data_IF_057231517662
#
_entry.id   IF_057231517662
#
_cell.length_a   1.000
_cell.length_b   1.000
_cell.length_c   1.000
_cell.angle_alpha   90.00
_cell.angle_beta   90.00
_cell.angle_gamma   90.00
#
_symmetry.space_group_name_H-M   'P 1'
#
loop_
_entity.id
_entity.type
_entity.pdbx_description
1 polymer ?
#
# COMPACT_ATOMS: atom_id res chain seq x y z
N UNK A 1 6.80 -11.33 -22.89
CA UNK A 1 5.80 -11.19 -21.91
C UNK A 1 5.84 -10.06 -21.41
N UNK A 2 5.06 -9.06 -21.13
CA UNK A 2 4.48 -7.90 -21.11
C UNK A 2 3.92 -7.54 -20.07
N UNK A 3 4.28 -6.41 -18.69
CA UNK A 3 3.46 -5.71 -18.31
C UNK A 3 3.73 -4.48 -17.80
N UNK A 4 2.35 -3.89 -17.61
CA UNK A 4 2.69 -2.61 -17.18
C UNK A 4 1.54 -1.99 -16.09
N UNK A 5 2.16 -1.13 -15.70
CA UNK A 5 1.17 -0.90 -14.34
C UNK A 5 1.51 1.22 -14.37
N UNK A 6 0.14 1.27 -13.94
CA UNK A 6 0.21 2.62 -13.85
C UNK A 6 -0.33 2.80 -12.39
N UNK A 7 0.01 4.23 -11.64
CA UNK A 7 -0.80 4.53 -10.32
C UNK A 7 -0.46 5.94 -10.33
N UNK A 8 -1.76 6.51 -10.05
CA UNK A 8 -2.23 7.45 -9.74
C UNK A 8 -2.44 7.60 -8.04
N UNK A 9 -1.87 9.28 -7.66
CA UNK A 9 -1.88 9.17 -6.15
C UNK A 9 -2.11 10.36 -5.86
N UNK A 10 -3.31 10.93 -5.34
CA UNK A 10 -3.43 12.74 -4.94
C UNK A 10 -3.87 12.74 -3.17
N UNK A 11 -3.31 12.96 -2.54
CA UNK A 11 -3.20 13.16 -1.44
C UNK A 11 -3.50 15.15 -0.59
N UNK A 12 -4.15 15.08 0.49
CA UNK A 12 -3.58 16.39 1.04
C UNK A 12 -3.66 16.22 2.24
N UNK A 13 -2.56 17.13 3.31
CA UNK A 13 -2.74 17.52 4.78
C UNK A 13 -2.66 18.75 4.75
N UNK A 14 -3.18 18.29 6.35
CA UNK A 14 -3.47 19.57 7.24
C UNK A 14 -3.32 19.89 8.55
N UNK A 15 -2.62 20.62 8.82
CA UNK A 15 -1.79 20.94 10.24
C UNK A 15 -1.84 22.13 11.40
N UNK A 16 -2.72 21.46 12.47
CA UNK A 16 -2.78 23.13 13.05
C UNK A 16 -2.98 22.79 14.34
N UNK A 17 -1.94 23.62 14.78
CA UNK A 17 -1.92 23.72 16.63
C UNK A 17 -2.79 24.80 17.21
N UNK A 18 -3.41 24.42 17.98
CA UNK A 18 -4.61 25.04 18.66
C UNK A 18 -3.78 25.33 20.62
N UNK A 19 -3.28 26.29 20.80
CA UNK A 19 -2.70 25.95 22.42
C UNK A 19 -1.73 24.66 22.82
N UNK A 20 -2.58 23.66 23.31
CA UNK A 20 -2.29 22.81 23.64
C UNK A 20 -2.45 21.50 22.87
N UNK A 21 -3.52 21.65 21.69
CA UNK A 21 -3.90 20.60 21.25
C UNK A 21 -3.22 20.84 19.47
N UNK A 22 -2.64 20.24 19.38
CA UNK A 22 -1.75 19.91 17.76
C UNK A 22 -2.90 18.45 16.91
N UNK A 23 -3.07 19.29 16.15
CA UNK A 23 -4.24 17.90 14.82
C UNK A 23 -3.45 18.14 13.39
N UNK A 24 -3.31 17.41 13.07
CA UNK A 24 -2.90 16.27 11.70
C UNK A 24 -4.16 15.49 11.39
N UNK A 25 -4.43 16.34 10.02
CA UNK A 25 -5.38 15.06 9.45
C UNK A 25 -4.51 15.18 7.65
N UNK A 26 -4.89 14.04 7.11
CA UNK A 26 -4.31 13.42 5.94
C UNK A 26 -5.81 12.90 5.69
N UNK A 27 -5.91 13.26 4.08
CA UNK A 27 -6.86 12.29 3.10
C UNK A 27 -6.45 11.75 1.99
N UNK A 28 -6.66 11.19 1.08
CA UNK A 28 -5.89 11.05 -0.39
C UNK A 28 -6.93 9.44 -0.85
N UNK A 29 -6.65 9.68 -2.32
CA UNK A 29 -7.27 8.82 -3.02
C UNK A 29 -5.58 8.25 -3.84
N UNK A 30 -6.08 6.44 -4.32
CA UNK A 30 -4.81 6.35 -4.83
C UNK A 30 -6.21 5.24 -6.00
N UNK A 31 -5.64 5.68 -7.18
CA UNK A 31 -5.61 4.31 -8.43
C UNK A 31 -4.22 3.68 -8.93
N UNK A 32 -4.58 2.63 -9.10
CA UNK A 32 -3.81 1.87 -9.84
C UNK A 32 -4.37 0.53 -10.81
N UNK A 33 -3.60 0.74 -12.07
CA UNK A 33 -4.26 -0.14 -13.05
C UNK A 33 -2.83 -0.76 -13.39
N UNK A 34 -2.65 -2.66 -13.36
CA UNK A 34 -2.58 -3.35 -13.75
C UNK A 34 -2.69 -4.24 -15.05
N UNK A 35 -1.97 -4.45 -16.12
CA UNK A 35 -2.09 -5.29 -16.91
C UNK A 35 -0.55 -6.10 -17.30
N UNK A 36 -1.23 -7.61 -17.87
CA UNK A 36 -0.14 -8.83 -17.69
C UNK A 36 -0.47 -9.56 -18.94
N UNK A 37 0.28 -9.45 -20.08
CA UNK A 37 0.03 -9.90 -21.22
C UNK A 37 1.48 -10.88 -21.34
N UNK A 38 0.78 -11.98 -21.74
CA UNK A 38 1.71 -13.28 -22.08
C UNK A 38 2.06 -14.06 -23.35
N UNK A 39 2.53 -14.25 -23.67
CA UNK A 39 2.56 -14.87 -25.78
C UNK A 39 3.57 -16.58 -25.24
N UNK A 40 3.01 -17.46 -25.69
CA UNK A 40 3.80 -18.30 -25.71
C UNK A 40 3.57 -19.15 -26.82
N UNK A 41 4.82 -19.53 -27.88
CA UNK A 41 4.32 -20.25 -29.05
C UNK A 41 5.56 -21.61 -28.67
N UNK A 42 4.95 -22.40 -28.93
CA UNK A 42 6.02 -23.73 -29.65
C UNK A 42 5.29 -24.68 -30.34
N UNK A 43 6.57 -25.66 -30.61
CA UNK A 43 6.53 -26.29 -31.90
C UNK A 43 7.42 -27.23 -31.37
N UNK A 44 6.97 -28.74 -31.70
CA UNK A 44 7.66 -30.17 -31.83
C UNK A 44 8.71 -30.20 -33.27
N UNK A 45 9.40 -31.38 -32.76
CA UNK A 45 10.12 -31.83 -33.65
C UNK A 45 11.37 -30.49 -34.67
N UNK A 46 12.29 -30.76 -34.08
CA UNK A 46 12.99 -30.24 -33.90
C UNK A 46 14.27 -30.48 -35.20
N UNK A 47 14.76 -29.74 -36.55
CA UNK A 47 15.35 -30.12 -37.21
C UNK A 47 17.00 -30.63 -36.84
N UNK A 48 17.42 -29.48 -36.37
CA UNK A 48 18.71 -29.28 -35.03
C UNK A 48 18.18 -29.16 -33.83
N UNK A 49 19.39 -30.15 -33.38
CA UNK A 49 19.30 -29.23 -31.52
C UNK A 49 20.39 -28.36 -31.15
N UNK A 50 21.23 -28.69 -31.83
CA UNK A 50 22.23 -27.43 -31.48
C UNK A 50 21.67 -25.65 -32.22
N UNK A 51 20.63 -25.56 -33.08
CA UNK A 51 20.17 -24.31 -33.35
C UNK A 51 18.65 -24.17 -32.95
N UNK A 52 18.33 -24.41 -31.78
CA UNK A 52 16.79 -24.49 -31.40
C UNK A 52 15.90 -23.28 -32.04
N UNK A 53 15.20 -23.51 -32.95
CA UNK A 53 14.49 -22.45 -33.86
C UNK A 53 13.20 -22.19 -34.33
N UNK A 54 12.04 -21.95 -33.34
CA UNK A 54 10.17 -22.39 -34.05
C UNK A 54 10.68 -22.46 -35.08
N UNK A 55 11.37 -21.34 -36.25
CA UNK A 55 10.82 -21.80 -37.77
C UNK A 55 11.29 -22.71 -38.19
N UNK A 56 12.35 -23.57 -37.48
CA UNK A 56 12.80 -24.58 -38.12
C UNK A 56 12.35 -25.67 -37.66
N UNK A 57 11.55 -25.90 -36.75
CA UNK A 57 10.45 -27.21 -36.57
C UNK A 57 9.93 -27.51 -37.35
N UNK A 58 9.18 -28.44 -37.11
CA UNK A 58 8.45 -29.33 -38.59
C UNK A 58 7.20 -29.94 -37.85
N UNK A 59 6.56 -29.78 -36.66
CA UNK A 59 5.51 -30.25 -35.43
C UNK A 59 4.63 -29.17 -35.69
N UNK A 60 3.66 -29.79 -35.06
CA UNK A 60 2.53 -28.74 -34.89
C UNK A 60 2.65 -27.49 -33.62
N UNK A 61 2.03 -26.15 -34.42
CA UNK A 61 2.13 -25.23 -33.96
C UNK A 61 1.65 -25.19 -32.53
N UNK A 62 1.71 -25.07 -31.10
CA UNK A 62 0.73 -24.64 -30.58
C UNK A 62 1.48 -23.05 -30.04
N UNK A 63 0.29 -22.09 -29.93
CA UNK A 63 -0.02 -21.20 -29.44
C UNK A 63 -0.56 -21.00 -28.55
N UNK A 64 -0.70 -20.01 -27.75
CA UNK A 64 -1.55 -19.49 -26.46
C UNK A 64 -1.01 -18.06 -25.90
N UNK A 65 -1.99 -17.22 -25.55
CA UNK A 65 -1.85 -16.25 -25.24
C UNK A 65 -2.83 -15.63 -23.67
N UNK A 66 -2.61 -15.37 -22.58
CA UNK A 66 -2.71 -14.85 -21.15
C UNK A 66 -2.89 -13.19 -21.16
N UNK A 67 -4.06 -12.47 -20.60
CA UNK A 67 -4.25 -11.29 -20.68
C UNK A 67 -5.03 -11.06 -19.59
N UNK A 68 -4.51 -10.77 -18.19
CA UNK A 68 -5.19 -9.98 -17.36
C UNK A 68 -5.19 -8.69 -17.22
N UNK A 69 -6.28 -8.25 -16.76
CA UNK A 69 -5.93 -6.75 -16.29
C UNK A 69 -6.99 -6.51 -15.22
N UNK A 70 -6.18 -5.37 -14.47
CA UNK A 70 -7.28 -5.31 -13.01
C UNK A 70 -6.75 -3.88 -12.45
N UNK A 71 -7.59 -3.43 -11.88
CA UNK A 71 -7.77 -1.97 -11.34
C UNK A 71 -7.68 -2.10 -9.58
N UNK A 72 -7.06 -1.08 -8.94
CA UNK A 72 -7.35 -1.49 -7.71
C UNK A 72 -7.70 0.68 -7.14
N UNK A 73 -8.75 0.95 -6.71
CA UNK A 73 -8.74 2.38 -5.71
C UNK A 73 -9.00 1.85 -5.06
N UNK A 74 -8.41 3.06 -3.85
CA UNK A 74 -8.44 3.74 -2.59
C UNK A 74 -8.34 4.94 -1.98
N UNK A 75 -9.20 5.14 -0.93
CA UNK A 75 -9.31 5.87 -0.47
C UNK A 75 -8.82 5.90 1.20
N UNK A 76 -7.73 6.65 1.15
CA UNK A 76 -7.47 6.62 2.66
C UNK A 76 -7.68 8.00 3.55
N UNK A 77 -7.38 8.19 4.72
CA UNK A 77 -7.74 8.66 5.93
C UNK A 77 -6.49 8.51 7.33
N UNK A 78 -5.76 9.63 7.65
CA UNK A 78 -5.50 9.76 8.57
C UNK A 78 -5.51 11.12 9.63
N UNK A 79 -5.93 10.55 10.85
CA UNK A 79 -6.12 11.29 12.35
C UNK A 79 -4.97 11.33 12.67
N UNK A 80 -4.30 12.43 13.19
CA UNK A 80 -3.64 12.82 14.54
C UNK A 80 -4.16 13.42 15.26
N UNK A 81 -3.73 13.17 16.99
CA UNK A 81 -4.20 14.41 17.92
C UNK A 81 -3.23 13.53 18.84
N UNK A 82 -3.11 14.63 19.37
CA UNK A 82 -1.68 15.07 20.30
C UNK A 82 -2.40 16.52 21.29
N UNK A 83 -2.78 16.08 22.98
CA UNK A 83 -2.87 16.72 23.33
C UNK A 83 -1.67 16.64 24.70
N UNK A 84 -1.17 18.22 24.66
CA UNK A 84 -0.11 18.93 25.52
C UNK A 84 1.23 17.86 25.06
N UNK A 85 1.14 17.21 24.37
CA UNK A 85 2.11 16.52 23.95
C UNK A 85 2.70 15.36 24.36
N UNK A 86 1.26 15.03 25.69
CA UNK A 86 1.70 13.74 26.74
C UNK A 86 0.84 13.29 25.97
N UNK A 87 -0.38 12.77 25.44
CA UNK A 87 -1.63 12.10 25.07
C UNK A 87 -2.17 12.50 23.39
N UNK A 88 -1.55 10.97 22.86
CA UNK A 88 -1.59 10.55 21.52
C UNK A 88 -2.35 9.70 20.60
N UNK A 89 -3.16 10.12 19.92
CA UNK A 89 -4.40 9.76 18.93
C UNK A 89 -4.19 9.52 18.17
N UNK A 90 -4.03 8.49 16.96
CA UNK A 90 -4.19 8.35 16.09
C UNK A 90 -4.96 7.39 14.97
N UNK A 91 -5.63 7.83 14.34
CA UNK A 91 -6.71 6.61 13.61
C UNK A 91 -6.44 6.93 12.33
N UNK A 92 -6.10 6.06 11.57
CA UNK A 92 -5.99 5.99 9.80
C UNK A 92 -7.43 4.51 9.60
N UNK A 93 -7.49 4.95 8.18
CA UNK A 93 -8.45 3.59 7.35
C UNK A 93 -8.22 4.11 6.17
N UNK A 94 -8.76 3.11 5.27
CA UNK A 94 -8.66 2.86 3.85
C UNK A 94 -9.92 2.20 4.00
N UNK A 95 -10.26 2.78 2.27
CA UNK A 95 -11.62 2.20 1.72
C UNK A 95 -11.15 1.56 0.47
N UNK A 96 -10.90 0.06 -0.20
CA UNK A 96 -9.99 -0.08 -1.43
C UNK A 96 -11.02 -1.01 -1.83
N UNK A 97 -10.78 -1.12 -3.18
CA UNK A 97 -11.95 -1.60 -3.57
C UNK A 97 -10.72 -2.51 -5.23
N UNK A 98 -11.18 -3.58 -5.89
CA UNK A 98 -10.37 -4.20 -6.92
C UNK A 98 -11.48 -4.84 -7.72
N UNK A 99 -11.24 -4.80 -9.12
CA UNK A 99 -12.27 -5.18 -10.26
C UNK A 99 -12.18 -6.77 -9.84
N UNK A 100 -10.77 -7.79 -9.24
CA UNK A 100 -10.77 -8.77 -9.18
C UNK A 100 -11.61 -9.77 -8.50
N UNK A 101 -12.46 -8.28 -7.51
CA UNK A 101 -13.54 -9.08 -6.61
C UNK A 101 -15.48 -8.68 -7.39
N UNK A 102 -16.21 -9.90 -7.66
CA UNK A 102 -17.32 -9.90 -7.91
C UNK A 102 -17.96 -8.33 -7.31
N UNK A 103 -18.97 -7.98 -7.84
CA UNK A 103 -19.18 -6.25 -7.85
C UNK A 103 -19.62 -6.11 -6.30
N UNK A 104 -20.04 -6.79 -5.99
CA UNK A 104 -21.13 -7.50 -4.30
C UNK A 104 -20.05 -7.02 -3.20
N UNK A 105 -18.57 -7.35 -3.58
CA UNK A 105 -18.05 -7.76 -2.01
C UNK A 105 -16.47 -6.82 -2.47
N UNK A 106 -16.78 -5.95 -3.66
CA UNK A 106 -15.51 -5.28 -4.05
C UNK A 106 -14.52 -4.89 -3.29
N UNK A 107 -15.86 -3.70 -3.03
CA UNK A 107 -14.90 -2.44 -1.63
C UNK A 107 -14.80 -3.09 -0.41
N UNK A 108 -13.67 -3.17 0.32
CA UNK A 108 -13.43 -3.38 2.32
C UNK A 108 -13.22 -1.88 2.49
N UNK A 109 -13.39 -1.81 3.95
CA UNK A 109 -13.29 -0.63 4.72
C UNK A 109 -11.81 -1.34 5.84
N UNK A 110 -11.01 -0.79 6.23
CA UNK A 110 -9.89 -1.31 6.82
C UNK A 110 -9.46 -0.08 7.80
N UNK A 111 -10.20 -0.15 9.25
CA UNK A 111 -9.93 1.14 10.29
C UNK A 111 -8.65 0.51 10.96
N UNK A 112 -8.16 1.30 11.62
CA UNK A 112 -7.11 1.00 12.63
C UNK A 112 -7.02 2.71 13.56
N UNK A 113 -6.81 2.17 15.00
CA UNK A 113 -6.54 3.38 16.03
C UNK A 113 -5.44 2.87 17.22
N UNK A 114 -4.59 3.64 17.29
CA UNK A 114 -4.20 3.82 18.21
C UNK A 114 -3.76 4.92 19.07
N UNK A 115 -3.34 4.50 20.45
CA UNK A 115 -3.18 5.48 21.85
C UNK A 115 -2.15 5.59 22.17
N UNK A 116 -1.00 6.60 22.57
CA UNK A 116 -0.54 6.43 23.40
C UNK A 116 -0.71 8.05 24.53
N UNK A 117 0.47 7.46 25.60
CA UNK A 117 0.59 7.89 26.47
C UNK A 117 2.34 8.27 26.90
N UNK A 118 2.53 9.67 26.94
CA UNK A 118 3.90 9.82 27.32
C UNK A 118 3.50 10.22 28.83
N UNK A 119 3.97 8.94 29.12
CA UNK A 119 4.08 9.28 30.97
C UNK A 119 5.46 9.87 31.53
N UNK A 120 6.51 9.99 30.63
CA UNK A 120 7.93 10.78 31.52
C UNK A 120 7.40 12.49 31.10
N UNK A 121 5.94 13.07 30.56
CA UNK A 121 5.93 14.46 30.71
C UNK A 121 4.75 14.63 31.90
N UNK A 122 4.28 13.90 32.47
CA UNK A 122 3.75 14.25 33.41
C UNK A 122 4.44 14.49 34.81
N UNK A 123 3.35 15.45 35.32
CA UNK A 123 4.65 16.04 36.89
C UNK A 123 5.31 15.29 37.73
N UNK A 124 4.21 14.49 37.82
CA UNK A 124 4.84 13.16 38.73
C UNK A 124 6.03 12.44 38.24
N UNK A 125 6.39 12.33 37.21
CA UNK A 125 7.63 11.97 36.86
C UNK A 125 8.60 12.42 36.89
N UNK A 126 8.60 14.07 37.27
CA UNK A 126 9.82 15.06 36.62
C UNK A 126 10.91 14.68 37.17
N UNK A 127 10.90 13.59 38.72
CA UNK A 127 12.10 12.94 39.11
C UNK A 127 13.03 11.90 38.05
N UNK A 128 12.30 11.44 37.35
CA UNK A 128 12.59 10.50 36.50
C UNK A 128 13.51 10.83 35.23
N UNK A 129 13.11 12.06 34.76
CA UNK A 129 13.61 12.80 33.77
C UNK A 129 15.20 12.64 33.12
N UNK A 130 16.26 12.52 34.72
CA UNK A 130 17.09 12.46 34.93
C UNK A 130 17.45 11.18 34.30
N UNK A 131 16.80 10.18 34.61
CA UNK A 131 17.41 9.02 34.44
C UNK A 131 16.85 8.06 33.01
N UNK A 132 15.83 8.41 32.57
CA UNK A 132 14.94 8.00 31.59
C UNK A 132 15.17 9.32 30.14
N UNK A 133 15.85 10.23 30.14
CA UNK A 133 15.33 11.29 29.34
C UNK A 133 16.13 10.08 27.65
N UNK A 134 16.90 8.71 27.42
CA UNK A 134 16.95 8.31 26.56
C UNK A 134 16.38 7.20 26.40
N UNK A 135 15.33 7.20 26.80
CA UNK A 135 14.23 5.56 26.39
C UNK A 135 13.48 6.23 25.94
N UNK A 136 12.70 5.97 25.17
CA UNK A 136 11.64 6.36 24.30
C UNK A 136 11.70 6.38 22.63
N UNK A 137 12.43 6.26 21.65
CA UNK A 137 12.14 6.34 20.24
C UNK A 137 12.15 4.85 20.09
N UNK A 138 11.22 4.38 20.11
CA UNK A 138 10.35 3.86 19.20
C UNK A 138 10.33 3.77 17.73
N UNK A 139 10.69 3.76 16.76
CA UNK A 139 10.33 4.04 15.74
C UNK A 139 9.26 2.96 15.42
N UNK A 140 8.19 3.24 14.90
CA UNK A 140 7.23 2.55 13.98
C UNK A 140 6.77 2.90 12.77
#
# INVERSE_FOLDING_TARGET
>A
MLFRSNAFNVYANYNKTLGQHDIGIMAGFNQESNSYKMMKASRTDMINEDLPSLSQATGDYKNSDEFEEYHVRGLFYRINYSYAGKYLLETNGRYDGSSKFPKENRFGFFPSVSVGWRVSEEQFMEWSKVFLSKIGRAHV
#
